data_IF_817328314406
#
_entry.id   IF_817328314406
#
_cell.length_a   1.000
_cell.length_b   1.000
_cell.length_c   1.000
_cell.angle_alpha   90.00
_cell.angle_beta   90.00
_cell.angle_gamma   90.00
#
_symmetry.space_group_name_H-M   'P 1'
#
loop_
_entity.id
_entity.type
_entity.pdbx_description
1 polymer ?
#
# COMPACT_ATOMS: atom_id res chain seq x y z
N UNK A 1 -46.07 -63.72 -13.12
CA UNK A 1 -46.71 -63.79 -12.12
C UNK A 1 -45.27 -63.64 -10.81
N UNK A 2 -45.53 -62.35 -9.58
CA UNK A 2 -44.48 -62.62 -8.62
C UNK A 2 -44.33 -64.05 -8.10
N UNK A 3 -43.56 -63.90 -6.72
CA UNK A 3 -42.91 -63.18 -6.15
C UNK A 3 -41.17 -64.13 -6.03
N UNK A 4 -40.19 -63.06 -5.31
CA UNK A 4 -39.17 -63.45 -4.39
C UNK A 4 -39.46 -63.25 -3.21
N UNK A 5 -39.27 -64.16 -2.21
CA UNK A 5 -39.21 -63.85 -0.74
C UNK A 5 -37.69 -63.81 -0.17
N UNK A 6 -37.37 -63.18 0.42
CA UNK A 6 -37.53 -63.06 1.92
C UNK A 6 -36.22 -63.51 2.37
N UNK A 7 -35.16 -62.45 3.18
CA UNK A 7 -34.40 -62.65 3.88
C UNK A 7 -34.21 -62.19 4.88
N UNK A 8 -33.87 -62.99 5.79
CA UNK A 8 -33.67 -62.51 7.29
C UNK A 8 -32.63 -63.28 8.50
N UNK A 9 -31.87 -62.98 8.80
CA UNK A 9 -30.66 -63.04 9.70
C UNK A 9 -29.87 -64.34 9.63
N UNK A 10 -28.71 -64.22 9.59
CA UNK A 10 -27.96 -63.34 11.04
C UNK A 10 -27.12 -64.91 11.61
N UNK A 11 -26.00 -64.95 12.68
CA UNK A 11 -24.92 -63.59 13.03
C UNK A 11 -23.64 -64.05 12.45
N UNK A 12 -22.07 -63.63 12.31
CA UNK A 12 -21.53 -62.64 13.39
C UNK A 12 -20.52 -63.57 14.51
N UNK A 13 -19.38 -63.51 13.26
CA UNK A 13 -17.90 -63.55 14.12
C UNK A 13 -16.76 -62.44 14.08
N UNK A 14 -16.26 -62.09 14.94
CA UNK A 14 -15.34 -61.21 15.53
C UNK A 14 -14.35 -61.46 15.55
N UNK A 15 -12.95 -60.42 14.89
CA UNK A 15 -12.00 -60.12 15.15
C UNK A 15 -10.99 -59.35 13.93
N UNK A 16 -10.65 -58.33 13.72
CA UNK A 16 -9.95 -57.73 14.94
C UNK A 16 -8.79 -56.71 14.65
N UNK A 17 -8.41 -55.62 15.19
CA UNK A 17 -8.16 -54.29 14.59
C UNK A 17 -6.16 -54.01 14.00
N UNK A 18 -6.09 -53.73 13.28
CA UNK A 18 -4.92 -52.94 12.95
C UNK A 18 -4.94 -51.97 11.65
N UNK A 19 -4.29 -50.36 11.92
CA UNK A 19 -4.63 -49.61 11.26
C UNK A 19 -4.23 -49.70 9.49
N UNK A 20 -4.58 -48.92 8.98
CA UNK A 20 -4.06 -48.12 7.49
C UNK A 20 -5.39 -46.78 8.02
N UNK A 21 -4.41 -46.07 7.56
CA UNK A 21 -5.09 -44.48 7.40
C UNK A 21 -5.40 -44.37 6.25
N UNK A 22 -6.48 -44.38 5.52
CA UNK A 22 -7.17 -44.29 4.56
C UNK A 22 -6.74 -42.82 3.87
N UNK A 23 -5.19 -42.83 3.30
CA UNK A 23 -5.33 -41.88 2.17
C UNK A 23 -6.57 -41.60 1.60
N UNK A 24 -7.25 -40.55 1.85
CA UNK A 24 -8.76 -39.98 0.87
C UNK A 24 -7.37 -38.92 0.56
N UNK A 25 -7.30 -39.46 -1.18
CA UNK A 25 -7.23 -38.64 -2.26
C UNK A 25 -8.37 -37.89 -2.44
N UNK A 26 -7.85 -36.39 -2.05
CA UNK A 26 -8.72 -35.25 -2.75
C UNK A 26 -7.94 -34.42 -3.04
N UNK A 27 -7.97 -34.57 -4.62
CA UNK A 27 -7.09 -33.90 -5.66
C UNK A 27 -7.82 -32.51 -5.48
N UNK A 28 -6.95 -31.77 -4.74
CA UNK A 28 -6.75 -30.27 -5.81
C UNK A 28 -5.57 -29.96 -5.11
N UNK A 29 -4.51 -30.26 -5.80
CA UNK A 29 -3.15 -29.76 -5.34
C UNK A 29 -3.23 -27.55 -4.97
N UNK A 30 -3.01 -27.54 -3.77
CA UNK A 30 -3.28 -26.01 -3.43
C UNK A 30 -3.66 -25.57 -2.21
N UNK A 31 -3.29 -26.83 -1.03
CA UNK A 31 -3.73 -26.11 0.35
C UNK A 31 -3.03 -26.14 1.60
N UNK A 32 -1.81 -25.73 0.55
CA UNK A 32 -0.72 -25.01 2.26
C UNK A 32 0.18 -24.31 0.96
N UNK A 33 -0.14 -22.28 1.24
CA UNK A 33 0.43 -21.57 2.02
C UNK A 33 0.05 -20.02 2.94
N UNK A 34 -1.41 -20.03 2.39
CA UNK A 34 -1.87 -18.66 2.93
C UNK A 34 -2.82 -18.72 4.09
N UNK A 35 -2.39 -19.90 4.96
CA UNK A 35 -2.94 -19.72 6.51
C UNK A 35 -1.89 -18.96 7.29
N UNK A 36 -0.52 -19.42 7.30
CA UNK A 36 0.23 -18.24 8.09
C UNK A 36 0.78 -16.93 7.93
N UNK A 37 0.30 -16.36 7.12
CA UNK A 37 -0.08 -15.14 6.81
C UNK A 37 -0.98 -14.24 6.75
N UNK A 38 -1.95 -14.49 7.12
CA UNK A 38 -3.17 -13.73 7.70
C UNK A 38 -3.55 -13.65 9.03
N UNK A 39 -2.96 -14.73 9.90
CA UNK A 39 -2.87 -14.64 11.36
C UNK A 39 -1.60 -13.48 12.04
N UNK A 40 -0.77 -13.50 11.24
CA UNK A 40 0.14 -12.54 11.66
C UNK A 40 -0.30 -10.85 11.59
N UNK A 41 -0.81 -10.50 10.03
CA UNK A 41 -1.22 -9.29 10.08
C UNK A 41 -2.46 -8.78 11.47
N UNK A 42 -2.97 -10.02 11.80
CA UNK A 42 -4.29 -10.00 12.91
C UNK A 42 -3.52 -9.47 13.63
N UNK A 43 -2.65 -10.48 14.06
CA UNK A 43 -2.31 -10.49 15.47
C UNK A 43 -1.39 -9.17 15.76
N UNK A 44 -0.39 -8.76 14.68
CA UNK A 44 0.06 -7.32 14.74
C UNK A 44 -0.51 -6.05 15.15
N UNK A 45 -1.53 -6.31 14.33
CA UNK A 45 -2.80 -5.27 14.24
C UNK A 45 -3.66 -4.85 15.38
N UNK A 46 -3.62 -6.15 16.28
CA UNK A 46 -4.25 -6.57 18.05
C UNK A 46 -3.39 -6.17 18.59
N UNK A 47 -1.70 -6.41 18.40
CA UNK A 47 -0.79 -5.57 19.24
C UNK A 47 -0.52 -4.22 19.79
N UNK A 48 -0.68 -3.61 18.29
CA UNK A 48 -0.58 -2.02 17.86
C UNK A 48 -1.76 -1.72 18.54
N UNK A 49 -3.20 -2.42 18.51
CA UNK A 49 -4.21 -1.52 19.10
C UNK A 49 -3.84 -1.76 20.97
N UNK A 50 -3.55 -3.06 21.26
CA UNK A 50 -3.26 -2.74 22.73
C UNK A 50 -2.07 -2.05 23.16
N UNK A 51 -1.12 -1.67 22.69
CA UNK A 51 0.19 -0.98 22.63
C UNK A 51 -0.51 0.53 23.09
N UNK A 52 -1.38 0.72 21.89
CA UNK A 52 -1.74 2.22 21.75
C UNK A 52 -3.31 2.29 23.17
N UNK A 53 -4.01 1.19 23.38
CA UNK A 53 -5.08 1.28 24.89
C UNK A 53 -4.03 1.68 25.97
N UNK A 54 -3.18 0.59 26.15
CA UNK A 54 -2.10 0.66 27.42
C UNK A 54 -1.21 1.81 27.42
N UNK A 55 -0.90 2.73 26.24
CA UNK A 55 -0.27 3.90 26.08
C UNK A 55 -1.12 4.90 26.72
N UNK A 56 -2.24 4.87 26.29
CA UNK A 56 -3.49 6.10 26.79
C UNK A 56 -3.80 5.40 28.51
N UNK A 57 -4.29 4.21 28.42
CA UNK A 57 -3.81 4.06 30.03
C UNK A 57 -3.44 4.63 31.16
N UNK A 58 -1.86 4.03 30.60
CA UNK A 58 -0.77 4.75 31.64
C UNK A 58 -0.82 6.48 31.76
N UNK A 59 -1.14 7.22 30.47
CA UNK A 59 -0.44 8.28 30.59
C UNK A 59 -2.57 9.01 31.52
N UNK A 60 -3.76 8.50 31.01
CA UNK A 60 -4.51 8.78 31.30
C UNK A 60 -4.63 8.49 33.22
N UNK A 61 -3.91 7.21 33.54
CA UNK A 61 -3.76 6.86 35.05
C UNK A 61 -2.43 7.84 35.55
N UNK A 62 -1.64 8.45 35.20
CA UNK A 62 -0.42 9.59 35.84
C UNK A 62 -1.00 10.80 35.88
N UNK A 63 -1.89 10.80 34.45
CA UNK A 63 -2.65 12.21 35.20
C UNK A 63 -3.27 12.77 35.77
N UNK A 64 -4.54 11.39 36.07
CA UNK A 64 -5.80 11.39 36.88
C UNK A 64 -4.70 11.46 38.49
N UNK A 65 -3.69 10.29 38.50
CA UNK A 65 -2.91 10.48 40.04
C UNK A 65 -2.17 11.66 40.32
N UNK A 66 -1.79 12.24 39.39
CA UNK A 66 -1.24 13.95 39.83
C UNK A 66 -2.24 14.85 40.15
N UNK A 67 -3.69 14.83 39.55
CA UNK A 67 -4.41 15.76 39.74
C UNK A 67 -5.32 14.97 41.34
N UNK A 68 -4.92 14.22 41.67
CA UNK A 68 -5.45 13.51 42.51
C UNK A 68 -5.54 13.57 43.93
N UNK A 69 -4.80 14.73 44.22
CA UNK A 69 -3.70 15.04 45.10
C UNK A 69 -4.65 15.04 47.03
N UNK A 70 -5.79 14.73 47.00
CA UNK A 70 -6.51 14.84 48.68
C UNK A 70 -7.68 13.81 48.37
N UNK A 71 -7.57 12.63 47.08
CA UNK A 71 -9.23 11.50 47.00
C UNK A 71 -8.70 10.50 48.21
N UNK A 72 -9.20 10.10 48.89
CA UNK A 72 -9.42 9.19 49.63
C UNK A 72 -9.18 8.09 48.84
N UNK A 73 -8.58 6.60 49.76
CA UNK A 73 -8.21 5.18 48.98
C UNK A 73 -9.44 4.92 48.70
N UNK A 74 -11.01 4.75 48.96
CA UNK A 74 -11.96 4.02 47.89
C UNK A 74 -11.76 5.09 46.56
N UNK A 75 -11.92 6.32 46.61
CA UNK A 75 -12.38 6.73 45.56
C UNK A 75 -11.21 6.49 44.56
N UNK A 76 -9.85 6.56 44.67
CA UNK A 76 -8.79 6.41 43.88
C UNK A 76 -9.00 4.90 43.33
N UNK A 77 -9.58 3.73 43.99
CA UNK A 77 -9.53 2.73 43.90
C UNK A 77 -11.23 2.53 42.58
N UNK A 78 -11.87 3.28 43.17
CA UNK A 78 -13.27 3.24 41.77
C UNK A 78 -12.87 4.29 41.25
N UNK A 79 -11.89 5.13 40.52
CA UNK A 79 -11.11 5.97 39.54
C UNK A 79 -10.42 5.01 38.76
N UNK A 80 -9.13 4.15 39.49
CA UNK A 80 -8.56 3.25 38.49
C UNK A 80 -9.27 1.99 37.96
N UNK A 81 -10.21 1.90 38.57
CA UNK A 81 -11.27 0.25 38.21
C UNK A 81 -12.09 0.89 36.95
N UNK A 82 -12.45 2.14 37.07
CA UNK A 82 -13.54 2.92 35.91
C UNK A 82 -12.51 3.05 34.78
N UNK A 83 -10.97 3.54 35.27
CA UNK A 83 -10.18 4.12 33.97
C UNK A 83 -9.87 3.07 33.52
N UNK A 84 -9.56 1.80 33.96
CA UNK A 84 -8.90 0.54 33.68
C UNK A 84 -10.39 -0.19 32.48
N UNK A 85 -11.16 0.17 33.19
CA UNK A 85 -12.44 -0.70 32.52
C UNK A 85 -13.18 0.60 30.89
N UNK A 86 -12.96 1.76 31.33
CA UNK A 86 -13.14 2.63 30.57
C UNK A 86 -12.29 2.92 29.08
N UNK A 87 -10.79 3.01 29.16
CA UNK A 87 -10.13 2.83 28.53
C UNK A 87 -9.57 1.33 27.68
N UNK A 88 -9.64 0.49 28.20
CA UNK A 88 -8.73 -1.15 27.70
C UNK A 88 -10.11 -1.52 27.50
N UNK A 89 -11.15 -1.71 27.67
CA UNK A 89 -12.54 -2.15 27.11
C UNK A 89 -13.70 -0.81 26.27
N UNK A 90 -13.95 0.43 27.10
CA UNK A 90 -15.19 1.05 26.42
C UNK A 90 -13.93 2.04 25.37
N UNK A 91 -12.72 2.00 25.27
CA UNK A 91 -12.07 2.75 24.34
C UNK A 91 -12.07 2.05 23.05
N UNK A 92 -11.74 0.72 22.77
CA UNK A 92 -11.65 0.17 21.72
C UNK A 92 -12.78 -0.13 21.50
N UNK A 93 -13.97 -0.56 21.93
CA UNK A 93 -15.36 -0.70 21.98
C UNK A 93 -15.98 0.61 20.78
N UNK A 94 -15.86 1.77 21.68
CA UNK A 94 -15.94 3.40 21.18
C UNK A 94 -15.26 3.48 19.60
N UNK A 95 -14.08 3.41 19.56
CA UNK A 95 -13.20 3.66 18.48
C UNK A 95 -13.33 2.39 17.42
N UNK A 96 -14.16 1.24 17.39
CA UNK A 96 -14.58 0.62 16.53
C UNK A 96 -16.07 0.44 16.34
N UNK A 97 -16.97 1.20 16.79
CA UNK A 97 -17.86 1.45 16.86
C UNK A 97 -18.26 2.48 15.94
N UNK A 98 -17.37 3.91 15.88
CA UNK A 98 -17.25 4.77 15.85
C UNK A 98 -16.63 4.71 14.14
N UNK A 99 -15.70 4.32 14.11
CA UNK A 99 -14.69 4.26 12.64
C UNK A 99 -15.70 2.64 11.95
N UNK A 100 -16.45 1.94 11.96
CA UNK A 100 -17.31 1.04 11.39
C UNK A 100 -16.22 -0.15 11.37
N UNK A 101 -15.72 -0.39 12.30
CA UNK A 101 -14.92 -1.89 12.44
C UNK A 101 -13.47 -1.57 11.83
N UNK A 102 -13.04 0.04 12.02
CA UNK A 102 -11.47 0.19 11.67
C UNK A 102 -10.93 0.53 13.33
N UNK A 103 -9.73 0.40 13.26
CA UNK A 103 -8.75 0.35 14.57
C UNK A 103 -7.12 0.91 14.00
N UNK A 104 -6.85 2.00 15.12
CA UNK A 104 -4.71 2.10 14.55
C UNK A 104 -4.28 0.90 13.90
N UNK A 105 -4.33 -0.18 15.02
CA UNK A 105 -3.50 -1.48 13.83
C UNK A 105 -4.39 -2.05 13.17
N UNK A 106 -5.76 -2.14 12.79
CA UNK A 106 -5.99 -2.57 11.91
C UNK A 106 -6.31 -1.90 10.46
N UNK A 107 -6.14 -0.49 10.84
CA UNK A 107 -5.33 0.69 9.70
C UNK A 107 -4.06 0.40 9.45
N UNK A 108 -3.37 0.17 10.04
CA UNK A 108 -1.72 -0.01 9.84
C UNK A 108 -1.74 -1.26 9.02
N UNK A 109 -2.37 -2.03 9.29
CA UNK A 109 -2.37 -3.69 8.23
C UNK A 109 -3.57 -3.88 7.40
N UNK A 110 -3.72 -2.81 6.87
CA UNK A 110 -5.13 -2.69 5.94
C UNK A 110 -5.89 -4.00 6.19
N UNK A 111 -6.67 -3.79 7.58
CA UNK A 111 -7.67 -4.49 8.33
C UNK A 111 -9.08 -3.79 8.31
N UNK A 112 -9.90 -4.37 8.47
CA UNK A 112 -11.42 -4.01 8.80
C UNK A 112 -12.30 -5.02 9.20
N UNK A 113 -12.54 -5.01 10.44
CA UNK A 113 -13.85 -5.78 10.88
C UNK A 113 -15.05 -5.31 10.12
N UNK A 114 -15.61 -6.54 9.70
CA UNK A 114 -17.22 -6.30 8.94
C UNK A 114 -17.60 -7.69 9.64
N UNK A 115 -19.32 -7.49 9.57
CA UNK A 115 -20.49 -8.34 9.59
C UNK A 115 -20.40 -9.64 8.69
N UNK A 116 -20.98 -10.85 9.28
CA UNK A 116 -21.01 -12.08 8.45
C UNK A 116 -22.17 -11.62 7.36
N UNK A 117 -22.88 -10.49 7.25
CA UNK A 117 -23.91 -10.54 6.46
C UNK A 117 -23.03 -9.39 5.58
N UNK A 118 -21.51 -8.78 5.34
CA UNK A 118 -20.61 -7.63 4.71
C UNK A 118 -21.07 -6.47 4.88
N UNK A 119 -21.84 -6.28 6.00
CA UNK A 119 -22.14 -4.89 6.29
C UNK A 119 -21.30 -4.41 7.44
N UNK A 120 -21.38 -3.13 7.55
CA UNK A 120 -20.40 -2.01 8.79
C UNK A 120 -21.08 -2.72 10.17
N UNK A 121 -19.48 -2.99 11.08
CA UNK A 121 -20.34 -3.21 12.52
C UNK A 121 -20.86 -2.17 13.17
N UNK A 122 -21.92 -2.51 14.27
CA UNK A 122 -22.73 -1.93 14.97
C UNK A 122 -22.00 -1.90 16.22
N UNK A 123 -22.80 -1.04 17.22
CA UNK A 123 -22.51 -1.28 18.90
C UNK A 123 -22.56 -2.79 19.41
N UNK A 124 -23.65 -2.95 19.16
CA UNK A 124 -23.73 -4.42 19.77
C UNK A 124 -22.78 -5.36 19.56
N UNK A 125 -22.43 -5.57 18.17
CA UNK A 125 -21.36 -6.56 17.61
C UNK A 125 -19.99 -5.85 18.19
N UNK A 126 -19.42 -4.80 18.05
CA UNK A 126 -18.59 -4.24 19.05
C UNK A 126 -18.21 -4.38 20.61
N UNK A 127 -19.22 -4.13 20.93
CA UNK A 127 -19.94 -4.72 22.62
C UNK A 127 -19.72 -5.96 22.93
N UNK A 128 -20.06 -6.90 22.36
CA UNK A 128 -19.71 -8.54 22.06
C UNK A 128 -18.53 -8.74 22.39
N UNK A 129 -17.39 -8.40 20.83
CA UNK A 129 -16.40 -8.48 20.56
C UNK A 129 -15.54 -8.32 22.00
N UNK A 130 -15.86 -6.76 22.13
CA UNK A 130 -14.85 -6.20 23.31
C UNK A 130 -15.17 -7.08 24.80
N UNK A 131 -16.42 -7.42 24.96
CA UNK A 131 -16.53 -8.67 26.19
C UNK A 131 -15.69 -9.56 26.19
N UNK A 132 -15.92 -10.19 24.89
CA UNK A 132 -15.09 -11.40 24.87
C UNK A 132 -13.58 -11.69 24.51
N UNK A 133 -13.33 -9.34 24.44
CA UNK A 133 -11.96 -9.34 24.10
C UNK A 133 -10.88 -9.77 25.65
N UNK A 134 -11.99 -9.20 26.70
CA UNK A 134 -11.66 -8.52 28.17
C UNK A 134 -11.22 -10.33 28.39
N UNK A 135 -11.70 -11.14 28.53
CA UNK A 135 -11.25 -12.87 28.87
C UNK A 135 -10.68 -12.97 27.97
N UNK A 136 -10.46 -13.64 26.69
CA UNK A 136 -9.97 -14.08 25.35
C UNK A 136 -8.51 -13.38 24.99
N UNK A 137 -8.35 -12.11 25.35
CA UNK A 137 -6.86 -11.30 25.07
C UNK A 137 -6.94 -10.67 26.13
N UNK A 138 -7.56 -10.11 27.34
CA UNK A 138 -6.84 -9.56 28.63
C UNK A 138 -6.55 -10.00 29.63
N UNK A 139 -7.05 -11.41 29.34
CA UNK A 139 -7.20 -12.24 30.61
C UNK A 139 -5.97 -13.57 30.33
N UNK A 140 -5.75 -13.42 29.28
CA UNK A 140 -4.72 -14.82 28.69
C UNK A 140 -3.72 -13.76 28.00
N UNK A 141 -3.57 -12.60 27.83
CA UNK A 141 -2.70 -12.41 26.85
C UNK A 141 -2.31 -12.76 25.26
N UNK A 142 -4.18 -12.72 24.98
CA UNK A 142 -4.33 -13.23 23.70
C UNK A 142 -3.96 -14.59 23.40
N UNK A 143 -3.88 -15.89 23.93
CA UNK A 143 -3.35 -17.24 24.16
C UNK A 143 -4.57 -17.90 23.47
N UNK A 144 -6.10 -17.56 23.70
CA UNK A 144 -7.16 -18.08 23.90
C UNK A 144 -7.51 -17.61 22.53
N UNK A 145 -7.33 -16.28 22.35
CA UNK A 145 -7.70 -15.67 20.63
C UNK A 145 -6.56 -16.58 19.74
N UNK A 146 -5.97 -16.55 19.70
CA UNK A 146 -4.89 -17.48 18.55
C UNK A 146 -5.28 -18.66 18.51
N UNK A 147 -5.33 -19.61 19.60
CA UNK A 147 -5.77 -21.00 19.65
C UNK A 147 -7.23 -20.99 18.62
N UNK A 148 -7.91 -19.90 19.33
CA UNK A 148 -9.31 -20.17 18.91
C UNK A 148 -9.05 -19.82 17.25
N UNK A 149 -8.48 -18.79 16.88
CA UNK A 149 -7.78 -18.47 15.35
C UNK A 149 -7.66 -19.61 14.57
N UNK A 150 -6.86 -20.08 14.89
CA UNK A 150 -5.84 -20.86 14.16
C UNK A 150 -6.65 -22.24 14.38
N UNK A 151 -7.59 -22.90 15.20
CA UNK A 151 -8.53 -23.77 15.19
C UNK A 151 -9.64 -23.30 13.98
N UNK A 152 -10.16 -22.17 14.10
CA UNK A 152 -11.38 -21.86 12.56
C UNK A 152 -11.04 -21.46 11.58
N UNK A 153 -11.73 -22.56 10.72
CA UNK A 153 -12.28 -23.02 9.65
C UNK A 153 -11.76 -21.28 8.81
N UNK A 154 -12.35 -20.22 9.42
CA UNK A 154 -12.55 -18.69 9.02
C UNK A 154 -11.03 -17.91 9.76
N UNK A 155 -10.46 -18.67 10.75
CA UNK A 155 -9.82 -17.59 11.53
C UNK A 155 -10.33 -16.72 12.28
N UNK A 156 -11.23 -16.79 13.07
CA UNK A 156 -12.09 -16.12 13.80
C UNK A 156 -11.57 -16.63 15.54
N UNK A 157 -11.55 -15.78 15.90
CA UNK A 157 -11.35 -15.76 17.55
C UNK A 157 -12.82 -15.59 18.10
N UNK A 158 -13.04 -16.24 19.70
CA UNK A 158 -13.99 -16.32 20.03
C UNK A 158 -15.02 -14.90 19.93
N UNK A 159 -14.42 -13.84 20.23
CA UNK A 159 -15.22 -12.58 20.18
C UNK A 159 -15.73 -12.27 18.40
N UNK A 160 -15.13 -12.55 17.52
CA UNK A 160 -15.31 -12.36 16.00
C UNK A 160 -16.84 -13.80 16.01
N UNK A 161 -16.20 -14.44 16.17
CA UNK A 161 -17.58 -15.58 16.71
C UNK A 161 -18.82 -15.38 16.66
N UNK A 162 -18.73 -15.13 18.39
CA UNK A 162 -20.01 -14.63 19.20
C UNK A 162 -20.73 -13.10 18.69
N UNK A 163 -19.97 -12.66 17.64
CA UNK A 163 -20.25 -10.81 17.16
C UNK A 163 -20.87 -11.21 15.77
N UNK A 164 -21.05 -12.45 15.07
CA UNK A 164 -21.25 -12.70 13.90
C UNK A 164 -20.66 -12.12 13.54
N UNK A 165 -19.22 -11.43 13.36
CA UNK A 165 -18.02 -10.57 12.64
C UNK A 165 -16.76 -11.36 12.35
N UNK A 166 -16.51 -11.25 11.00
CA UNK A 166 -14.79 -11.43 10.59
C UNK A 166 -14.12 -10.31 10.14
N UNK A 167 -12.66 -10.18 10.32
CA UNK A 167 -11.80 -8.95 9.98
C UNK A 167 -11.27 -9.84 8.28
N UNK A 168 -11.65 -8.37 7.58
CA UNK A 168 -10.95 -8.60 6.37
C UNK A 168 -9.97 -8.16 6.02
N UNK A 169 -9.12 -8.45 5.04
CA UNK A 169 -8.50 -7.54 4.40
C UNK A 169 -8.99 -6.34 3.33
N UNK A 170 -9.03 -5.02 4.21
CA UNK A 170 -9.43 -3.70 3.11
C UNK A 170 -8.26 -3.79 1.86
N UNK A 171 -8.23 -3.59 0.59
CA UNK A 171 -7.21 -3.35 -0.28
C UNK A 171 -7.59 -1.67 -0.04
N UNK A 172 -6.61 -1.28 1.12
CA UNK A 172 -6.66 -0.17 1.04
C UNK A 172 -5.84 0.08 -0.50
N UNK A 173 -6.56 1.50 -1.04
CA UNK A 173 -5.84 1.90 -1.95
C UNK A 173 -4.54 2.96 -1.61
N UNK A 174 -4.05 2.23 -0.95
CA UNK A 174 -2.37 2.35 -1.18
C UNK A 174 -1.93 2.46 -2.45
N UNK A 175 -2.39 3.89 -2.78
CA UNK A 175 -1.97 3.91 -4.09
C UNK A 175 -0.69 3.33 -3.98
N UNK A 176 0.43 1.87 -3.92
CA UNK A 176 1.71 2.28 -5.04
C UNK A 176 1.23 2.51 -6.42
N UNK A 177 1.44 3.97 -6.21
CA UNK A 177 2.02 4.77 -7.39
C UNK A 177 3.28 4.01 -7.98
N UNK A 178 2.83 2.98 -8.96
CA UNK A 178 3.99 2.61 -9.42
C UNK A 178 5.19 3.75 -9.63
N UNK A 179 6.38 3.16 -9.27
CA UNK A 179 7.10 4.86 -9.30
C UNK A 179 7.48 5.30 -10.41
N UNK A 180 6.95 6.38 -11.11
CA UNK A 180 6.93 6.69 -11.94
C UNK A 180 8.37 7.61 -11.70
N UNK A 181 9.21 7.94 -12.99
CA UNK A 181 10.65 8.14 -12.56
C UNK A 181 10.23 9.91 -12.32
N UNK A 182 10.79 10.77 -11.58
CA UNK A 182 10.39 11.76 -11.62
C UNK A 182 11.20 12.62 -12.99
N UNK A 183 10.29 13.38 -13.45
CA UNK A 183 10.53 14.37 -14.36
C UNK A 183 11.99 14.95 -13.98
N UNK A 184 13.01 15.47 -15.17
CA UNK A 184 14.03 16.15 -14.80
C UNK A 184 13.91 17.72 -14.33
N UNK A 185 14.69 18.14 -12.87
CA UNK A 185 14.27 19.45 -12.18
C UNK A 185 13.84 20.88 -13.70
N UNK A 186 14.50 20.61 -14.85
CA UNK A 186 14.24 21.41 -15.64
C UNK A 186 12.72 21.49 -16.52
N UNK A 187 12.40 20.36 -16.75
CA UNK A 187 10.85 20.38 -17.13
C UNK A 187 9.65 20.26 -16.14
N UNK A 188 10.03 20.63 -14.95
CA UNK A 188 9.18 20.95 -13.53
C UNK A 188 8.29 22.36 -13.73
N UNK A 189 6.96 21.66 -14.54
CA UNK A 189 6.02 22.83 -14.77
C UNK A 189 5.79 23.08 -16.01
N UNK A 190 6.85 23.21 -16.44
CA UNK A 190 6.68 24.14 -18.44
C UNK A 190 5.56 23.14 -18.77
N UNK A 191 5.06 21.79 -18.52
CA UNK A 191 3.46 21.31 -19.01
C UNK A 191 2.63 21.79 -18.23
N UNK A 192 2.43 22.76 -17.56
CA UNK A 192 1.64 23.04 -16.35
C UNK A 192 0.04 23.72 -16.83
N UNK A 193 0.31 24.32 -18.37
CA UNK A 193 -0.65 24.75 -19.16
C UNK A 193 -1.49 23.93 -19.86
N UNK A 194 -1.11 23.11 -20.43
CA UNK A 194 -1.35 21.95 -21.04
C UNK A 194 -2.95 20.74 -20.75
N UNK A 195 -3.50 21.06 -21.59
CA UNK A 195 -5.29 20.81 -21.54
C UNK A 195 -5.37 19.21 -21.48
N UNK A 196 -5.13 18.44 -20.51
CA UNK A 196 -5.36 17.05 -20.12
C UNK A 196 -6.86 16.51 -20.31
N UNK A 197 -7.48 17.09 -20.45
CA UNK A 197 -9.23 16.53 -20.23
C UNK A 197 -9.37 15.64 -21.37
N UNK A 198 -8.70 15.67 -22.68
CA UNK A 198 -9.22 15.06 -23.94
C UNK A 198 -8.04 14.16 -23.86
N UNK A 199 -7.85 13.45 -22.97
CA UNK A 199 -6.22 11.98 -23.03
C UNK A 199 -7.62 11.14 -22.50
N UNK A 200 -7.61 9.86 -23.46
CA UNK A 200 -8.21 8.68 -22.93
C UNK A 200 -7.08 7.82 -21.71
N UNK A 201 -8.24 7.13 -20.92
CA UNK A 201 -7.53 6.72 -19.43
C UNK A 201 -6.79 5.15 -20.35
N UNK A 202 -7.12 4.83 -21.40
CA UNK A 202 -6.41 3.75 -21.87
C UNK A 202 -4.93 4.07 -22.61
N UNK A 203 -5.00 5.35 -23.17
CA UNK A 203 -3.25 6.07 -23.03
C UNK A 203 -2.79 6.22 -21.93
N UNK A 204 -3.31 6.60 -21.06
CA UNK A 204 -3.03 6.99 -19.52
C UNK A 204 -1.77 5.67 -18.79
N UNK A 205 -2.92 4.23 -19.28
CA UNK A 205 -2.71 3.74 -18.70
C UNK A 205 -0.95 2.93 -19.20
N UNK A 206 -0.73 2.87 -20.70
CA UNK A 206 0.31 2.48 -21.62
C UNK A 206 1.32 3.50 -21.36
N UNK A 207 1.06 5.23 -21.04
CA UNK A 207 2.44 5.95 -20.77
C UNK A 207 2.81 5.31 -19.36
N UNK A 208 1.52 4.80 -18.06
CA UNK A 208 2.51 4.36 -16.80
C UNK A 208 2.90 3.34 -16.79
N UNK A 209 2.28 1.93 -17.82
CA UNK A 209 3.10 1.28 -17.82
C UNK A 209 4.25 1.27 -18.90
N UNK A 210 4.32 2.17 -19.66
CA UNK A 210 5.98 2.26 -20.34
C UNK A 210 6.81 2.70 -19.41
N UNK A 211 6.10 4.10 -18.63
CA UNK A 211 7.59 4.71 -17.67
C UNK A 211 7.70 3.61 -16.63
N UNK A 212 6.98 3.05 -16.19
CA UNK A 212 6.96 1.75 -15.37
C UNK A 212 8.00 0.59 -15.20
N UNK A 213 8.55 0.26 -16.28
CA UNK A 213 9.15 -1.03 -17.14
C UNK A 213 10.30 -0.14 -18.04
N UNK A 214 10.27 0.89 -18.14
CA UNK A 214 10.91 1.74 -19.48
C UNK A 214 12.67 1.07 -18.95
N UNK A 215 13.01 0.72 -17.67
CA UNK A 215 14.79 0.20 -17.09
C UNK A 215 14.91 -1.01 -17.60
N UNK A 216 13.69 -1.93 -18.47
CA UNK A 216 13.93 -3.09 -18.42
C UNK A 216 13.60 -3.51 -20.01
N UNK A 217 13.15 -2.50 -20.92
CA UNK A 217 13.15 -2.33 -22.38
C UNK A 217 14.43 -1.94 -22.66
N UNK A 218 14.86 -3.14 -24.27
CA UNK A 218 15.60 -2.29 -25.00
C UNK A 218 15.96 -1.12 -25.09
N UNK A 219 16.81 -0.58 -25.52
CA UNK A 219 16.67 0.90 -25.50
C UNK A 219 16.36 1.18 -26.58
N UNK A 220 16.24 0.60 -27.94
CA UNK A 220 15.90 1.22 -29.55
C UNK A 220 14.35 1.02 -29.16
N UNK A 221 14.17 0.19 -28.74
CA UNK A 221 12.39 -0.20 -28.68
C UNK A 221 11.78 0.51 -27.76
N UNK A 222 12.86 0.76 -26.73
CA UNK A 222 12.08 1.61 -25.31
C UNK A 222 11.97 3.20 -26.05
N UNK A 223 12.99 3.84 -26.83
CA UNK A 223 12.84 5.47 -27.38
C UNK A 223 11.84 4.86 -28.47
N UNK A 224 11.26 3.91 -29.75
CA UNK A 224 10.36 3.89 -30.52
C UNK A 224 8.92 3.93 -29.90
N UNK A 225 8.74 3.39 -28.79
CA UNK A 225 7.33 3.19 -28.01
C UNK A 225 7.19 4.72 -27.20
N UNK A 226 8.02 5.21 -26.77
CA UNK A 226 8.27 6.57 -26.25
C UNK A 226 7.78 7.59 -27.05
N UNK A 227 8.37 7.41 -28.44
CA UNK A 227 8.14 8.55 -29.33
C UNK A 227 6.38 8.27 -29.83
N UNK A 228 5.92 7.38 -30.02
CA UNK A 228 4.97 6.70 -30.14
C UNK A 228 3.73 7.32 -29.23
N UNK A 229 3.99 7.28 -28.10
CA UNK A 229 2.82 7.56 -26.82
C UNK A 229 3.17 8.82 -26.27
N UNK A 230 4.08 9.84 -27.60
CA UNK A 230 4.39 11.42 -26.66
C UNK A 230 3.44 12.05 -28.30
N UNK A 231 3.69 11.17 -29.48
CA UNK A 231 2.89 11.77 -30.38
C UNK A 231 1.58 11.38 -30.27
N UNK A 232 1.07 10.41 -29.65
CA UNK A 232 -0.18 10.36 -29.36
C UNK A 232 -0.98 10.92 -28.27
N UNK A 233 -0.27 11.39 -27.31
CA UNK A 233 -0.29 12.47 -25.98
C UNK A 233 -0.06 14.00 -26.69
N UNK A 234 0.73 14.31 -27.75
CA UNK A 234 0.63 15.21 -28.05
C UNK A 234 -0.47 15.97 -29.65
N UNK A 235 -1.35 14.78 -29.94
CA UNK A 235 -2.22 14.43 -30.98
C UNK A 235 -3.71 14.70 -29.64
N UNK A 236 -3.44 14.27 -28.50
CA UNK A 236 -4.93 14.36 -27.18
C UNK A 236 -5.08 15.56 -26.72
N UNK A 237 -3.79 16.14 -27.23
CA UNK A 237 -3.76 17.65 -26.02
C UNK A 237 -3.38 19.04 -26.98
N UNK A 238 -3.47 18.42 -28.32
CA UNK A 238 -3.42 19.63 -29.11
C UNK A 238 -1.86 20.69 -29.28
N UNK A 239 -0.96 20.33 -28.70
CA UNK A 239 -0.25 21.00 -28.51
C UNK A 239 1.47 20.16 -29.15
N UNK A 240 1.84 20.58 -30.17
CA UNK A 240 3.38 20.04 -30.28
C UNK A 240 4.09 19.32 -29.45
N UNK A 241 4.67 18.06 -29.62
CA UNK A 241 5.27 17.17 -28.69
C UNK A 241 6.59 18.24 -29.01
N UNK A 242 6.95 18.39 -27.68
CA UNK A 242 8.78 19.05 -27.52
C UNK A 242 9.20 18.16 -28.38
N UNK A 243 10.32 18.94 -29.61
CA UNK A 243 11.42 18.39 -30.08
C UNK A 243 12.95 18.09 -29.57
N UNK A 244 12.64 19.33 -28.71
CA UNK A 244 14.54 19.22 -28.13
C UNK A 244 14.42 18.20 -26.68
N UNK A 245 13.17 17.89 -26.27
CA UNK A 245 12.64 16.57 -25.04
C UNK A 245 12.65 15.51 -25.35
N UNK A 246 13.68 14.29 -24.59
CA UNK A 246 13.89 13.08 -24.95
C UNK A 246 12.13 12.89 -24.68
N UNK A 247 11.48 12.06 -25.28
CA UNK A 247 10.32 11.40 -24.96
C UNK A 247 9.79 10.87 -24.01
N UNK A 248 11.04 9.74 -23.36
CA UNK A 248 10.35 9.72 -22.08
C UNK A 248 10.05 10.32 -20.72
N UNK A 249 11.16 11.69 -21.00
CA UNK A 249 11.32 12.97 -20.26
C UNK A 249 9.87 13.32 -20.40
N UNK A 250 9.88 13.92 -21.40
CA UNK A 250 8.23 14.86 -21.65
C UNK A 250 7.11 13.43 -21.20
N UNK A 251 6.91 12.69 -21.25
CA UNK A 251 5.94 11.67 -20.73
C UNK A 251 5.75 11.92 -19.57
N UNK A 252 7.21 11.62 -18.67
CA UNK A 252 7.43 11.58 -17.17
C UNK A 252 6.88 13.27 -16.46
N UNK A 253 6.98 13.98 -17.08
CA UNK A 253 6.71 15.62 -17.38
C UNK A 253 5.06 15.40 -16.99
N UNK A 254 4.46 14.87 -18.05
CA UNK A 254 3.07 15.44 -18.04
C UNK A 254 2.27 14.07 -17.10
N UNK A 255 3.11 13.09 -16.51
CA UNK A 255 2.27 12.34 -15.81
C UNK A 255 2.38 13.00 -14.40
N UNK A 256 3.30 13.64 -14.54
CA UNK A 256 3.65 14.51 -13.08
C UNK A 256 2.65 15.64 -13.20
N UNK A 257 2.50 16.34 -13.73
CA UNK A 257 1.43 17.54 -13.75
C UNK A 257 0.37 17.12 -13.62
N UNK A 258 -0.19 15.90 -14.11
CA UNK A 258 -1.58 14.92 -13.93
C UNK A 258 -1.86 14.79 -12.30
N UNK A 259 -0.69 14.07 -11.70
CA UNK A 259 -0.95 13.65 -10.41
C UNK A 259 -0.51 15.00 -9.85
N UNK A 260 -0.14 15.98 -9.91
CA UNK A 260 0.01 17.36 -9.05
C UNK A 260 -1.80 17.78 -9.22
N UNK A 261 -2.22 17.87 -10.46
CA UNK A 261 -3.63 18.01 -10.12
C UNK A 261 -5.07 17.56 -9.79
N UNK A 262 -4.69 16.08 -9.79
CA UNK A 262 -5.43 15.14 -8.88
C UNK A 262 -5.28 15.44 -7.56
N UNK A 263 -4.04 15.52 -6.90
CA UNK A 263 -3.49 15.70 -5.74
C UNK A 263 -4.14 16.82 -5.07
N UNK A 264 -4.04 17.87 -5.97
CA UNK A 264 -4.64 19.23 -5.47
C UNK A 264 -6.17 19.27 -5.70
N UNK A 265 -7.05 18.29 -6.31
CA UNK A 265 -8.50 18.10 -6.52
C UNK A 265 -8.87 17.51 -5.18
N UNK A 266 -8.25 15.95 -4.71
CA UNK A 266 -8.28 15.46 -3.96
C UNK A 266 -8.08 16.47 -2.52
N UNK A 267 -7.02 16.79 -2.11
CA UNK A 267 -6.86 17.88 -1.33
C UNK A 267 -7.15 19.35 -1.16
N UNK A 268 -8.13 19.91 -1.89
CA UNK A 268 -8.75 20.49 -2.26
C UNK A 268 -10.05 20.71 -1.90
N UNK A 269 -11.05 19.08 -2.16
CA UNK A 269 -11.63 18.93 -2.00
C UNK A 269 -12.46 18.68 -0.28
N UNK A 270 -11.85 18.34 0.28
CA UNK A 270 -11.82 18.86 2.09
C UNK A 270 -12.31 19.87 2.21
N UNK A 271 -13.61 20.15 2.50
CA UNK A 271 -13.70 21.65 3.11
C UNK A 271 -13.18 21.92 4.59
N UNK A 272 -12.58 22.48 4.62
CA UNK A 272 -12.09 22.67 6.47
C UNK A 272 -10.58 22.67 6.77
N UNK A 273 -9.49 22.32 6.20
CA UNK A 273 -8.18 22.05 6.58
C UNK A 273 -7.32 23.03 5.07
N UNK A 274 -7.08 24.73 5.87
CA UNK A 274 -6.48 25.43 5.33
C UNK A 274 -4.67 25.13 5.54
N UNK A 275 -4.21 24.76 4.42
CA UNK A 275 -3.06 24.43 4.31
C UNK A 275 -2.31 25.64 3.37
N UNK A 276 -1.88 26.48 4.76
CA UNK A 276 -0.77 27.86 4.12
C UNK A 276 0.81 27.31 3.15
N UNK A 277 0.92 28.11 2.25
CA UNK A 277 1.12 27.68 1.34
C UNK A 277 2.83 27.19 1.46
N UNK A 278 3.12 25.84 0.84
CA UNK A 278 4.57 25.74 0.26
C UNK A 278 5.25 26.07 -0.73
N UNK A 279 4.83 27.68 -0.99
CA UNK A 279 5.75 28.14 -2.06
C UNK A 279 6.74 29.06 -1.30
N UNK A 280 7.88 28.70 -1.68
CA UNK A 280 9.59 29.65 -0.99
C UNK A 280 10.51 28.73 -1.93
N UNK A 281 10.45 29.63 -2.80
CA UNK A 281 11.69 29.57 -3.49
C UNK A 281 11.79 30.62 -4.44
N UNK A 282 12.58 32.19 -4.07
CA UNK A 282 11.85 33.01 -4.99
C UNK A 282 13.11 34.28 -4.47
N UNK A 283 14.34 34.64 -5.07
CA UNK A 283 15.32 35.27 -4.69
C UNK A 283 14.75 36.87 -4.18
N UNK A 284 15.71 38.21 -4.21
CA UNK A 284 15.51 39.00 -3.45
C UNK A 284 15.27 40.21 -4.55
N UNK A 285 14.23 41.33 -4.23
CA UNK A 285 14.81 42.81 -4.59
C UNK A 285 13.59 43.19 -4.99
N UNK A 286 12.81 43.90 -4.28
CA UNK A 286 12.52 45.53 -4.82
C UNK A 286 11.34 46.19 -4.21
N UNK A 287 12.09 47.19 -3.31
CA UNK A 287 11.23 48.19 -2.42
C UNK A 287 10.87 48.80 -2.83
N UNK A 288 9.46 49.38 -3.67
CA UNK A 288 8.92 51.04 -3.82
C UNK A 288 8.95 51.54 -2.83
N UNK A 289 9.46 52.90 -2.28
CA UNK A 289 9.15 54.05 -1.15
C UNK A 289 8.15 54.94 -1.45
N UNK A 290 7.20 55.03 -0.47
CA UNK A 290 7.27 56.92 -0.39
C UNK A 290 6.15 56.86 1.36
N UNK A 291 6.37 57.67 1.65
CA UNK A 291 5.56 58.56 2.77
C UNK A 291 6.00 58.42 3.96
N UNK A 292 7.02 59.63 4.45
CA UNK A 292 7.09 59.95 5.34
C UNK A 292 5.96 61.06 6.84
N UNK A 293 6.34 61.14 7.92
CA UNK A 293 6.89 62.27 8.52
C UNK A 293 7.21 62.21 9.54
N UNK A 294 8.56 62.23 10.26
CA UNK A 294 8.89 62.97 11.34
C UNK A 294 9.76 62.32 12.50
N UNK A 295 10.96 62.38 12.52
CA UNK A 295 11.84 63.30 13.66
C UNK A 295 13.28 63.08 13.30
N UNK A 296 14.63 63.97 14.12
CA UNK A 296 15.41 64.21 13.85
C UNK A 296 16.21 64.24 15.32
N UNK A 297 17.26 64.49 15.72
CA UNK A 297 18.29 63.59 15.09
C UNK A 297 19.68 63.05 16.00
N UNK A 298 20.32 62.18 15.25
CA UNK A 298 21.95 61.89 15.76
C UNK A 298 22.48 60.94 15.84
N UNK A 299 23.51 60.32 15.23
CA UNK A 299 24.77 61.27 15.35
C UNK A 299 25.77 60.63 14.92
N UNK A 300 27.28 60.69 14.01
CA UNK A 300 28.87 60.33 13.92
C UNK A 300 28.14 58.25 13.45
N UNK A 301 29.23 58.50 12.04
CA UNK A 301 30.77 58.54 11.85
C UNK A 301 31.24 57.88 10.73
N UNK A 302 31.67 57.86 9.96
CA UNK A 302 32.46 56.89 9.01
C UNK A 302 34.22 57.13 9.93
N UNK A 303 34.82 55.63 9.53
CA UNK A 303 35.40 55.39 8.32
C UNK A 303 35.58 54.27 7.56
N UNK A 304 36.09 53.58 6.76
CA UNK A 304 37.11 53.12 6.04
C UNK A 304 37.64 51.82 5.74
N UNK A 305 37.42 51.01 4.55
CA UNK A 305 38.43 49.86 4.25
C UNK A 305 38.18 49.78 2.49
N UNK A 306 39.00 50.05 1.88
CA UNK A 306 39.71 49.39 0.05
C UNK A 306 39.34 47.99 -0.01
N UNK A 307 39.67 47.61 -1.08
CA UNK A 307 40.35 46.87 -1.61
C UNK A 307 39.95 45.69 -2.51
N UNK A 308 39.93 45.53 -3.83
CA UNK A 308 40.55 44.72 -4.58
C UNK A 308 39.20 43.98 -5.41
N UNK A 309 38.87 44.53 -6.68
CA UNK A 309 39.09 43.82 -8.26
C UNK A 309 40.03 42.91 -8.25
N UNK A 310 39.43 41.64 -8.53
CA UNK A 310 40.00 41.70 -10.57
C UNK A 310 39.39 40.73 -11.30
N UNK A 311 38.96 41.38 -12.80
CA UNK A 311 38.77 40.82 -14.01
C UNK A 311 39.29 39.94 -14.59
N UNK A 312 38.85 38.75 -14.66
CA UNK A 312 39.63 37.20 -15.37
C UNK A 312 38.73 37.03 -16.50
N UNK A 313 39.39 37.11 -17.79
CA UNK A 313 38.11 36.84 -18.66
C UNK A 313 39.08 35.44 -19.00
N UNK A 314 37.81 34.51 -19.80
CA UNK A 314 38.61 32.97 -20.25
C UNK A 314 36.96 32.85 -21.16
N UNK A 315 37.74 32.35 -22.18
CA UNK A 315 36.96 32.19 -23.47
C UNK A 315 36.84 30.50 -23.78
N UNK A 316 35.75 30.27 -24.59
CA UNK A 316 35.45 28.71 -24.53
C UNK A 316 36.37 28.14 -25.61
N UNK A 317 36.84 27.09 -25.42
CA UNK A 317 37.13 25.81 -26.58
C UNK A 317 36.52 25.35 -27.51
N UNK A 318 36.41 25.24 -28.68
CA UNK A 318 36.11 24.74 -29.95
C UNK A 318 36.90 23.70 -30.49
N UNK A 319 36.04 22.37 -30.19
CA UNK A 319 36.22 21.43 -30.82
C UNK A 319 35.49 20.01 -30.74
N UNK A 320 34.51 20.12 -32.28
CA UNK A 320 33.90 19.07 -32.33
C UNK A 320 34.62 17.31 -32.81
N UNK A 321 34.37 16.54 -32.32
CA UNK A 321 34.55 15.01 -32.41
C UNK A 321 33.82 14.55 -33.34
N UNK A 322 34.21 14.36 -34.95
CA UNK A 322 33.30 13.97 -36.03
C UNK A 322 33.49 12.36 -35.46
N UNK A 323 32.33 11.86 -35.57
CA UNK A 323 31.91 10.17 -35.50
C UNK A 323 31.48 9.82 -36.58
N UNK A 324 32.32 8.99 -37.06
CA UNK A 324 31.92 7.82 -37.91
C UNK A 324 31.19 6.40 -38.27
N UNK A 325 30.27 6.12 -38.88
CA UNK A 325 29.75 4.76 -38.46
C UNK A 325 30.32 3.84 -38.82
N UNK A 326 30.77 2.81 -38.35
CA UNK A 326 31.04 1.46 -39.15
C UNK A 326 29.79 0.88 -39.56
N UNK A 327 30.49 0.38 -40.69
CA UNK A 327 29.38 -0.56 -41.37
C UNK A 327 29.56 -2.11 -40.94
N UNK A 328 28.35 -3.07 -40.79
CA UNK A 328 28.59 -4.28 -40.22
C UNK A 328 28.80 -4.96 -41.75
N UNK A 329 29.64 -5.85 -41.81
CA UNK A 329 29.65 -6.80 -42.93
C UNK A 329 29.14 -7.98 -42.85
N UNK A 330 28.18 -8.11 -44.23
CA UNK A 330 27.07 -9.26 -43.98
C UNK A 330 28.15 -10.77 -45.08
N UNK A 331 28.20 -11.71 -43.92
CA UNK A 331 28.76 -13.09 -44.30
C UNK A 331 27.50 -13.59 -44.40
N UNK A 332 26.98 -14.33 -46.16
CA UNK A 332 26.18 -15.15 -45.90
C UNK A 332 26.52 -16.42 -45.48
N UNK A 333 25.57 -17.04 -44.32
CA UNK A 333 25.57 -18.52 -43.97
C UNK A 333 24.56 -19.09 -44.81
N UNK A 334 24.84 -20.30 -45.02
CA UNK A 334 24.47 -21.00 -45.79
C UNK A 334 22.67 -21.46 -45.40
N UNK A 335 22.05 -22.02 -46.35
CA UNK A 335 20.67 -22.73 -46.10
C UNK A 335 20.62 -24.63 -45.83
N UNK A 336 20.29 -24.60 -44.28
CA UNK A 336 19.96 -26.02 -44.03
C UNK A 336 18.87 -26.29 -44.49
N UNK A 337 18.57 -28.02 -44.93
CA UNK A 337 16.93 -28.10 -45.56
C UNK A 337 16.16 -28.54 -44.59
N UNK A 338 14.89 -29.05 -44.84
CA UNK A 338 14.18 -29.58 -43.48
C UNK A 338 14.06 -30.96 -43.40
N UNK A 339 14.19 -31.10 -42.58
CA UNK A 339 14.37 -32.85 -41.68
C UNK A 339 13.39 -33.29 -40.56
N UNK A 340 11.91 -34.15 -41.16
CA UNK A 340 10.95 -34.87 -40.35
C UNK A 340 10.67 -34.89 -39.30
N UNK A 341 9.35 -35.21 -39.60
CA UNK A 341 7.99 -35.30 -38.06
C UNK A 341 8.49 -36.50 -37.27
N UNK A 342 7.71 -36.55 -36.19
CA UNK A 342 7.86 -37.20 -35.07
C UNK A 342 7.70 -38.26 -35.20
N UNK A 343 8.17 -39.58 -34.43
CA UNK A 343 8.11 -41.74 -34.12
C UNK A 343 7.61 -41.49 -33.09
N UNK A 344 6.36 -42.02 -32.66
CA UNK A 344 5.69 -42.91 -31.82
C UNK A 344 6.43 -43.88 -31.77
N UNK A 345 6.43 -44.08 -29.53
CA UNK A 345 7.00 -45.08 -28.89
C UNK A 345 5.51 -45.41 -28.03
N UNK A 346 5.67 -46.76 -28.24
CA UNK A 346 4.34 -47.34 -27.12
C UNK A 346 4.60 -47.51 -25.41
N UNK A 347 4.35 -47.33 -24.48
CA UNK A 347 4.56 -47.85 -23.34
C UNK A 347 4.76 -49.10 -22.92
N UNK A 348 5.89 -49.79 -22.37
CA UNK A 348 6.52 -51.09 -21.74
C UNK A 348 5.62 -51.42 -20.54
N UNK A 349 4.75 -52.70 -20.40
CA UNK A 349 3.94 -52.85 -19.25
C UNK A 349 5.38 -53.79 -19.11
N UNK A 350 5.20 -54.63 -17.40
CA UNK A 350 6.26 -55.19 -16.85
C UNK A 350 5.81 -55.43 -14.59
N UNK A 351 4.58 -56.10 -14.95
CA UNK A 351 3.88 -56.83 -13.78
C UNK A 351 5.22 -57.73 -12.91
N UNK A 352 5.85 -57.80 -12.06
CA UNK A 352 6.58 -59.32 -11.18
C UNK A 352 6.29 -59.09 -9.75
N UNK A 353 5.46 -60.23 -9.02
CA UNK A 353 4.82 -60.27 -7.72
C UNK A 353 6.01 -60.62 -6.81
N UNK A 354 6.06 -60.49 -5.70
CA UNK A 354 7.15 -60.63 -4.94
C UNK A 354 7.11 -61.97 -4.35
N UNK A 355 7.93 -63.11 -3.95
CA UNK A 355 8.28 -63.99 -3.01
C UNK A 355 8.15 -63.85 -1.19
#
# INVERSE_FOLDING_TARGET
MCPQLGRLSGPGAVRGRAGHVSELVTGEAVALELRAARLPSRALAVMIDLAAAFGVYIAVSVALFAAAGSLDGAAQAAISVATFVLVLVGGPIAVETLSHGRSLGKLACGLRVVRDDGGPIRFRHALVRGAMGVIEILGTAGVVACIASLVSARGRRLGDVFAGTLVVRERIPVARTAYVPPPPPWLMGRFAELDLSGVPDGLWLAIRQYLTRMGQLDPQVGWSMAGRLAADLAACTGAAAPQEVPPAAYLAAVVHERQARDARKAFGAMPGYGVSGATGYGAPGAVPGYGAPGAVPAGSQVPGGAGHVPSGAFAPPSGQPTYQPAQPSYRPSAAEPPGAAPQDVPPKTGFAPPA
#
